data_IF_305373530807
#
_entry.id   IF_305373530807
#
_cell.length_a   1.000
_cell.length_b   1.000
_cell.length_c   1.000
_cell.angle_alpha   90.00
_cell.angle_beta   90.00
_cell.angle_gamma   90.00
#
_symmetry.space_group_name_H-M   'P 1'
#
loop_
_entity.id
_entity.type
_entity.pdbx_description
1 polymer ?
#
# COMPACT_ATOMS: atom_id res chain seq x y z
N UNK A 1 33.19 19.05 74.94
CA UNK A 1 33.93 20.49 75.22
C UNK A 1 34.94 19.71 74.00
N UNK A 2 34.73 20.64 73.04
CA UNK A 2 35.73 20.94 72.11
C UNK A 2 36.77 20.34 71.12
N UNK A 3 37.10 20.22 69.86
CA UNK A 3 36.67 21.88 68.98
C UNK A 3 37.73 20.55 67.72
N UNK A 4 36.75 21.80 66.45
CA UNK A 4 36.92 21.46 65.06
C UNK A 4 38.86 21.52 64.83
N UNK A 5 39.22 20.49 63.67
CA UNK A 5 39.62 21.60 62.60
C UNK A 5 39.81 20.89 60.96
N UNK A 6 39.78 20.80 60.13
CA UNK A 6 40.24 20.47 59.18
C UNK A 6 40.94 21.54 58.64
N UNK A 7 41.91 21.15 57.96
CA UNK A 7 42.14 22.05 57.08
C UNK A 7 42.24 21.82 55.33
N UNK A 8 42.08 22.82 54.38
CA UNK A 8 42.12 22.79 52.88
C UNK A 8 43.26 22.91 52.25
N UNK A 9 43.54 22.21 51.26
CA UNK A 9 43.98 22.64 49.86
C UNK A 9 45.34 23.83 49.58
N UNK A 10 46.01 23.31 49.11
CA UNK A 10 45.57 23.70 47.21
C UNK A 10 46.08 23.10 46.29
N UNK A 11 45.49 23.23 45.18
CA UNK A 11 45.61 23.22 43.49
C UNK A 11 47.24 23.36 43.19
N UNK A 12 47.46 22.56 42.14
CA UNK A 12 48.49 22.76 40.99
C UNK A 12 47.65 21.53 39.99
N UNK A 13 47.20 22.55 38.53
CA UNK A 13 47.15 21.88 37.20
C UNK A 13 48.12 21.42 36.82
N UNK A 14 48.29 20.59 36.35
CA UNK A 14 49.78 20.08 35.10
C UNK A 14 48.91 20.85 33.84
N UNK A 15 49.48 21.57 33.17
CA UNK A 15 49.13 22.02 31.96
C UNK A 15 50.46 21.52 31.11
N UNK A 16 50.54 20.58 29.90
CA UNK A 16 51.49 20.62 29.22
C UNK A 16 51.36 20.29 27.46
N UNK A 17 51.50 21.23 26.76
CA UNK A 17 51.83 21.40 25.21
C UNK A 17 50.77 20.82 24.19
N UNK A 18 50.87 21.52 23.23
CA UNK A 18 49.90 21.72 21.60
C UNK A 18 50.99 20.80 21.21
N UNK A 19 50.31 20.25 20.20
CA UNK A 19 50.64 19.69 18.85
C UNK A 19 49.57 19.79 18.40
N UNK A 20 50.23 20.85 17.23
CA UNK A 20 49.21 21.06 16.37
C UNK A 20 49.18 19.99 15.36
N UNK A 21 48.14 19.25 14.79
CA UNK A 21 48.05 18.84 13.20
C UNK A 21 47.01 19.31 12.55
N UNK A 22 47.27 19.82 11.22
CA UNK A 22 46.42 20.16 10.19
C UNK A 22 46.02 18.97 9.87
N UNK A 23 45.11 18.60 9.17
CA UNK A 23 45.04 18.23 8.50
C UNK A 23 43.69 18.42 7.39
N UNK A 24 43.90 19.07 6.32
CA UNK A 24 43.12 19.12 4.93
C UNK A 24 42.35 18.21 4.70
N UNK A 25 41.31 17.73 5.36
CA UNK A 25 40.00 16.87 4.25
C UNK A 25 39.17 17.69 3.80
N UNK A 26 39.40 17.19 2.22
CA UNK A 26 38.44 18.06 0.97
C UNK A 26 37.34 18.09 1.35
N UNK A 27 36.62 18.64 0.64
CA UNK A 27 35.03 19.14 0.85
C UNK A 27 34.50 18.00 -0.42
N UNK A 28 33.92 17.08 0.78
CA UNK A 28 33.14 16.25 0.12
C UNK A 28 31.70 16.14 0.03
N UNK A 29 31.15 16.40 -0.83
CA UNK A 29 29.45 16.78 -0.78
C UNK A 29 28.73 15.33 -0.17
N UNK A 30 27.86 15.46 1.23
CA UNK A 30 27.19 14.60 1.58
C UNK A 30 26.34 14.26 0.85
N UNK A 31 26.21 13.87 -0.45
CA UNK A 31 25.64 13.39 -1.47
C UNK A 31 24.33 12.47 -0.83
N UNK A 32 23.23 12.59 -1.21
CA UNK A 32 22.10 11.48 -1.03
C UNK A 32 22.08 10.59 -0.39
N UNK A 33 21.40 10.16 0.75
CA UNK A 33 20.87 8.61 0.81
C UNK A 33 20.21 7.94 -0.51
N UNK A 34 21.23 7.74 -1.39
CA UNK A 34 20.52 6.56 -2.69
C UNK A 34 19.17 6.08 -2.17
N UNK A 35 17.98 7.00 -3.08
CA UNK A 35 16.96 6.06 -2.98
C UNK A 35 17.16 4.58 -3.45
N UNK A 36 16.78 3.52 -2.86
CA UNK A 36 17.22 2.75 -4.02
C UNK A 36 16.25 2.52 -5.32
N UNK A 37 16.61 2.49 -6.10
CA UNK A 37 16.09 2.32 -7.22
C UNK A 37 14.99 1.45 -7.10
N UNK A 38 13.59 1.96 -7.32
CA UNK A 38 12.71 0.98 -7.63
C UNK A 38 13.11 0.45 -9.12
N UNK A 39 13.45 -0.93 -8.68
CA UNK A 39 14.26 -1.83 -9.77
C UNK A 39 12.53 -2.13 -11.13
N UNK A 40 13.23 -1.19 -12.17
CA UNK A 40 12.09 -0.87 -13.29
C UNK A 40 12.06 -2.21 -14.18
N UNK A 41 11.29 -2.93 -13.91
CA UNK A 41 10.98 -4.24 -14.59
C UNK A 41 9.90 -4.46 -15.57
N UNK A 42 9.69 -4.85 -16.98
CA UNK A 42 8.60 -4.92 -17.67
C UNK A 42 7.92 -4.71 -17.02
N UNK A 43 6.48 -4.43 -17.70
CA UNK A 43 5.11 -4.16 -17.08
C UNK A 43 4.51 -6.51 -17.14
N UNK A 44 4.08 -6.63 -16.10
CA UNK A 44 3.61 -8.17 -16.71
C UNK A 44 2.54 -8.43 -17.56
N UNK A 45 3.08 -9.28 -18.81
CA UNK A 45 2.25 -9.40 -20.03
C UNK A 45 0.84 -9.98 -19.51
N UNK A 46 1.25 -11.52 -18.66
CA UNK A 46 0.09 -12.54 -18.02
C UNK A 46 -0.05 -11.50 -17.03
N UNK A 47 -1.48 -11.56 -16.56
CA UNK A 47 -1.95 -10.43 -15.40
C UNK A 47 -3.32 -11.58 -14.77
N UNK A 48 -3.72 -12.79 -15.67
CA UNK A 48 -5.27 -13.04 -15.31
C UNK A 48 -6.41 -11.85 -15.51
N UNK A 49 -8.11 -12.11 -15.22
CA UNK A 49 -8.61 -11.85 -15.62
C UNK A 49 -9.27 -10.60 -14.10
N UNK A 50 -9.45 -9.70 -14.74
CA UNK A 50 -9.81 -8.89 -13.89
C UNK A 50 -11.19 -8.46 -14.50
N UNK A 51 -12.65 -8.16 -13.91
CA UNK A 51 -13.70 -7.14 -14.53
C UNK A 51 -14.27 -5.97 -13.28
N UNK A 52 -14.11 -5.08 -13.87
CA UNK A 52 -14.54 -3.88 -13.41
C UNK A 52 -15.31 -2.85 -13.66
N UNK A 53 -16.42 -3.33 -13.48
CA UNK A 53 -17.45 -2.08 -14.20
C UNK A 53 -17.52 -1.01 -13.68
N UNK A 54 -17.25 0.34 -14.97
CA UNK A 54 -16.70 1.71 -14.61
C UNK A 54 -17.73 2.67 -15.11
N UNK A 55 -17.49 3.60 -15.25
CA UNK A 55 -18.90 4.38 -15.93
C UNK A 55 -18.13 5.37 -17.07
N UNK A 56 -16.89 4.83 -17.39
CA UNK A 56 -15.94 5.30 -18.31
C UNK A 56 -16.44 5.41 -19.47
N UNK A 57 -15.85 5.42 -21.07
CA UNK A 57 -16.06 4.95 -21.98
C UNK A 57 -15.83 3.27 -22.22
N UNK A 58 -16.70 2.74 -22.82
CA UNK A 58 -16.18 1.17 -22.99
C UNK A 58 -14.92 1.13 -23.99
N UNK A 59 -14.76 1.77 -24.34
CA UNK A 59 -13.24 2.32 -24.99
C UNK A 59 -11.83 1.87 -24.17
N UNK A 60 -12.42 2.32 -23.01
CA UNK A 60 -11.15 2.45 -22.16
C UNK A 60 -11.32 1.45 -20.96
N UNK A 61 -12.11 0.13 -21.04
CA UNK A 61 -12.42 -0.80 -20.15
C UNK A 61 -11.62 -1.66 -19.78
N UNK A 62 -11.14 -2.23 -20.90
CA UNK A 62 -10.29 -3.32 -21.14
C UNK A 62 -8.64 -2.53 -20.90
N UNK A 63 -8.60 -1.41 -20.91
CA UNK A 63 -7.05 -0.79 -20.17
C UNK A 63 -7.41 -0.16 -18.72
N UNK A 64 -8.35 -0.13 -18.24
CA UNK A 64 -8.94 0.15 -16.72
C UNK A 64 -8.67 -1.21 -16.40
N UNK A 65 -9.02 -2.71 -16.94
CA UNK A 65 -8.78 -3.80 -16.22
C UNK A 65 -7.60 -3.92 -16.23
N UNK A 66 -6.55 -3.78 -17.29
CA UNK A 66 -5.30 -4.20 -17.32
C UNK A 66 -4.77 -3.51 -15.81
N UNK A 67 -4.92 -1.80 -15.87
CA UNK A 67 -4.46 -1.22 -14.89
C UNK A 67 -4.93 -1.68 -13.70
N UNK A 68 -5.60 -2.42 -13.22
CA UNK A 68 -6.65 -3.18 -12.16
C UNK A 68 -5.57 -4.02 -11.76
N UNK A 69 -5.73 -5.20 -12.17
CA UNK A 69 -4.83 -6.08 -12.75
C UNK A 69 -3.41 -6.06 -12.59
N UNK A 70 -2.67 -5.10 -12.44
CA UNK A 70 -1.32 -4.54 -11.96
C UNK A 70 -1.18 -4.44 -10.69
N UNK A 71 -2.21 -3.43 -10.12
CA UNK A 71 -2.47 -2.90 -9.34
C UNK A 71 -2.79 -4.33 -8.09
N UNK A 72 -3.63 -4.99 -8.63
CA UNK A 72 -3.69 -6.41 -7.57
C UNK A 72 -2.35 -6.79 -7.49
N UNK A 73 -1.38 -6.67 -8.37
CA UNK A 73 -0.02 -7.81 -8.42
C UNK A 73 0.79 -6.51 -8.09
N UNK A 74 0.36 -5.71 -7.13
CA UNK A 74 1.54 -4.38 -6.91
C UNK A 74 2.66 -4.15 -7.57
N UNK A 75 2.59 -4.39 -8.89
CA UNK A 75 2.90 -3.52 -9.88
C UNK A 75 2.48 -2.16 -10.34
N UNK A 76 3.00 -1.60 -9.16
CA UNK A 76 2.17 0.16 -8.42
C UNK A 76 2.82 0.85 -9.78
N UNK A 77 4.29 1.06 -10.33
CA UNK A 77 4.94 2.03 -11.35
C UNK A 77 3.82 1.79 -12.56
N UNK A 78 4.02 0.52 -13.07
CA UNK A 78 3.08 -0.20 -14.20
C UNK A 78 1.49 0.59 -14.33
N UNK A 79 0.78 0.10 -13.07
CA UNK A 79 -0.17 0.79 -13.12
C UNK A 79 -0.45 1.94 -13.08
N UNK A 80 0.09 3.02 -12.29
CA UNK A 80 0.26 4.41 -12.06
C UNK A 80 0.04 4.77 -13.73
N UNK A 81 1.22 4.65 -14.84
CA UNK A 81 1.30 4.32 -15.84
C UNK A 81 0.02 4.16 -16.57
N UNK A 82 -0.74 3.07 -16.59
CA UNK A 82 -1.68 2.43 -17.20
C UNK A 82 -3.11 3.12 -17.17
N UNK A 83 -3.48 3.61 -15.53
CA UNK A 83 -4.21 4.50 -15.13
C UNK A 83 -4.34 6.26 -15.85
N UNK A 84 -3.14 6.60 -15.67
CA UNK A 84 -2.78 7.91 -16.76
C UNK A 84 -3.37 7.77 -17.96
N UNK A 85 -2.63 6.64 -18.72
CA UNK A 85 -3.02 6.51 -20.04
C UNK A 85 -4.68 6.71 -20.50
N UNK A 86 -5.77 5.70 -19.28
CA UNK A 86 -7.01 5.72 -19.32
C UNK A 86 -7.16 7.18 -19.02
N UNK A 87 -7.00 7.67 -17.85
CA UNK A 87 -7.46 9.06 -17.54
C UNK A 87 -7.21 10.19 -19.10
N UNK A 88 -5.88 9.95 -19.70
CA UNK A 88 -5.89 10.66 -20.95
C UNK A 88 -6.88 10.51 -21.98
N UNK A 89 -7.46 9.57 -22.27
CA UNK A 89 -8.53 8.75 -23.12
C UNK A 89 -9.86 9.08 -23.04
N UNK A 90 -9.71 9.25 -21.50
CA UNK A 90 -11.62 9.21 -21.02
C UNK A 90 -11.36 10.09 -19.88
N UNK A 91 -11.08 11.53 -20.12
CA UNK A 91 -10.68 12.40 -18.83
C UNK A 91 -12.06 13.06 -17.96
N UNK A 92 -13.34 12.70 -18.22
CA UNK A 92 -14.26 12.96 -17.65
C UNK A 92 -14.48 11.66 -16.66
N UNK A 93 -13.68 11.00 -16.70
CA UNK A 93 -13.85 9.80 -16.33
C UNK A 93 -13.35 9.44 -14.56
N UNK A 94 -13.99 9.24 -13.64
CA UNK A 94 -13.42 9.54 -12.05
C UNK A 94 -12.62 8.21 -11.59
N UNK A 95 -12.92 6.92 -12.27
CA UNK A 95 -12.36 5.68 -11.67
C UNK A 95 -10.66 5.65 -12.17
N UNK A 96 -10.13 6.22 -13.35
CA UNK A 96 -8.57 6.09 -13.62
C UNK A 96 -7.86 6.65 -12.39
N UNK A 97 -8.70 8.03 -11.94
CA UNK A 97 -7.95 8.98 -10.53
C UNK A 97 -8.27 8.36 -9.67
N UNK A 98 -8.92 7.82 -8.88
CA UNK A 98 -8.80 6.50 -7.99
C UNK A 98 -7.99 5.38 -8.35
N UNK A 99 -7.70 5.21 -9.66
CA UNK A 99 -6.50 3.68 -9.36
C UNK A 99 -5.22 4.34 -9.18
N UNK A 100 -5.15 6.02 -9.68
CA UNK A 100 -3.32 6.36 -9.75
C UNK A 100 -3.41 6.25 -8.43
N UNK A 101 -4.28 7.14 -7.39
CA UNK A 101 -4.37 7.52 -5.95
C UNK A 101 -3.78 5.75 -5.32
N UNK A 102 -4.66 4.72 -6.01
CA UNK A 102 -4.26 3.93 -5.30
C UNK A 102 -2.74 2.81 -5.60
N UNK A 103 -2.22 3.25 -6.27
CA UNK A 103 -0.85 3.21 -6.37
C UNK A 103 0.19 3.86 -5.67
N UNK A 104 -0.55 4.73 -4.56
CA UNK A 104 0.82 5.11 -3.65
C UNK A 104 0.09 5.16 -2.18
N UNK A 105 -0.56 3.53 -2.23
CA UNK A 105 -1.07 3.04 -1.11
C UNK A 105 -0.93 1.83 -1.23
N UNK A 106 0.58 1.64 -0.97
CA UNK A 106 1.13 0.38 -0.36
C UNK A 106 0.74 -0.21 1.17
N UNK A 107 -0.60 -0.71 0.92
CA UNK A 107 -1.38 -1.32 1.96
C UNK A 107 -0.31 -2.23 2.72
N UNK A 108 0.40 -3.32 2.56
CA UNK A 108 1.02 -3.97 2.94
C UNK A 108 2.38 -4.11 3.00
N UNK A 109 3.06 -3.77 1.66
CA UNK A 109 4.62 -3.88 1.70
C UNK A 109 5.60 -2.12 2.39
N UNK A 110 4.73 -1.23 2.45
CA UNK A 110 5.29 0.04 2.81
C UNK A 110 4.12 0.90 3.54
N UNK A 111 3.59 0.80 4.50
CA UNK A 111 3.02 1.51 5.72
C UNK A 111 3.94 2.20 6.18
N UNK A 112 3.38 3.76 6.44
CA UNK A 112 2.41 4.43 6.08
C UNK A 112 2.89 4.86 4.30
N UNK A 113 1.65 5.25 3.65
CA UNK A 113 1.96 6.08 2.59
C UNK A 113 3.26 7.15 2.54
N UNK A 114 4.06 7.16 1.85
CA UNK A 114 5.31 8.19 1.83
C UNK A 114 4.44 9.47 2.09
N UNK A 115 5.12 10.26 2.68
CA UNK A 115 4.84 11.55 2.85
C UNK A 115 4.90 12.47 1.36
N UNK A 116 5.66 11.96 0.52
CA UNK A 116 5.84 13.23 -1.04
C UNK A 116 4.78 12.67 -1.64
N UNK A 117 3.89 11.12 -1.61
CA UNK A 117 2.75 10.61 -2.03
C UNK A 117 1.16 11.38 -1.21
N UNK A 118 1.55 11.86 -0.11
CA UNK A 118 0.33 11.85 0.50
C UNK A 118 -0.47 13.32 -0.45
N UNK A 119 0.14 14.65 -0.84
CA UNK A 119 -0.03 15.36 -1.77
C UNK A 119 -0.62 15.25 -3.31
N UNK A 120 0.12 13.78 -3.94
CA UNK A 120 0.08 13.29 -5.06
C UNK A 120 -1.46 12.37 -4.74
N UNK A 121 -1.26 11.55 -3.94
CA UNK A 121 -2.88 10.97 -4.02
C UNK A 121 -3.98 11.74 -3.35
N UNK A 122 -3.98 12.57 -2.84
CA UNK A 122 -5.35 13.92 -2.27
C UNK A 122 -5.49 14.68 -3.72
N UNK A 123 -4.48 14.98 -4.30
CA UNK A 123 -4.88 15.82 -5.58
C UNK A 123 -5.67 14.99 -7.08
N UNK A 124 -5.60 13.72 -7.12
CA UNK A 124 -6.34 12.44 -7.97
C UNK A 124 -7.51 12.15 -6.83
N UNK A 125 -7.53 12.04 -5.82
CA UNK A 125 -8.99 12.17 -4.82
C UNK A 125 -10.27 13.32 -5.44
N UNK A 126 -9.27 14.48 -5.55
CA UNK A 126 -9.95 15.41 -5.09
C UNK A 126 -10.63 16.12 -7.02
N UNK A 127 -9.69 15.48 -7.73
CA UNK A 127 -9.28 15.23 -9.19
C UNK A 127 -10.85 14.46 -9.35
N UNK A 128 -11.12 13.36 -9.40
CA UNK A 128 -11.70 11.96 -9.24
C UNK A 128 -13.37 12.71 -8.70
N UNK A 129 -13.41 13.35 -7.56
CA UNK A 129 -14.81 13.88 -6.68
C UNK A 129 -15.34 15.16 -8.21
N UNK A 130 -14.99 15.35 -8.46
CA UNK A 130 -15.13 16.52 -9.35
C UNK A 130 -15.42 16.09 -11.01
N UNK A 131 -15.51 14.39 -11.37
CA UNK A 131 -15.62 13.76 -12.08
C UNK A 131 -16.80 13.03 -12.03
N UNK A 132 -17.27 12.40 -13.34
CA UNK A 132 -18.45 11.79 -13.39
C UNK A 132 -17.88 10.03 -13.12
N UNK A 133 -18.83 9.71 -12.09
CA UNK A 133 -18.71 8.31 -11.64
C UNK A 133 -20.29 8.10 -10.81
N UNK A 134 -20.32 6.64 -10.90
CA UNK A 134 -21.13 5.66 -10.27
C UNK A 134 -21.36 6.02 -8.82
N UNK A 135 -22.63 5.64 -8.50
CA UNK A 135 -22.58 5.24 -6.95
C UNK A 135 -20.78 4.33 -6.63
N UNK A 136 -20.97 3.24 -7.12
CA UNK A 136 -20.10 2.26 -6.65
C UNK A 136 -18.59 2.87 -7.08
N UNK A 137 -18.28 3.32 -7.72
CA UNK A 137 -17.26 4.07 -8.20
C UNK A 137 -17.09 5.28 -7.07
N UNK A 138 -18.12 6.27 -6.48
CA UNK A 138 -17.73 7.09 -5.58
C UNK A 138 -17.42 6.60 -4.27
N UNK A 139 -18.34 5.42 -3.52
CA UNK A 139 -18.07 4.61 -2.77
C UNK A 139 -16.02 4.28 -2.52
N UNK A 140 -15.60 4.11 -3.82
CA UNK A 140 -14.69 3.79 -3.88
C UNK A 140 -13.24 4.98 -3.58
N UNK A 141 -13.99 5.91 -4.49
CA UNK A 141 -12.93 7.64 -4.15
C UNK A 141 -13.68 7.72 -2.83
N UNK A 142 -14.62 7.58 -2.33
CA UNK A 142 -14.65 8.18 -0.64
C UNK A 142 -13.91 7.67 0.58
N UNK A 143 -14.13 6.07 0.32
CA UNK A 143 -13.03 5.01 0.97
C UNK A 143 -11.52 5.59 1.27
N UNK A 144 -11.41 5.67 -0.65
CA UNK A 144 -9.56 5.86 -0.61
C UNK A 144 -9.26 7.19 0.08
N UNK A 145 -10.26 8.47 0.12
CA UNK A 145 -10.18 9.90 0.00
C UNK A 145 -10.29 9.94 2.01
N UNK A 146 -9.88 9.12 2.65
CA UNK A 146 -9.90 8.72 4.46
C UNK A 146 -8.18 8.55 4.44
N UNK A 147 -7.55 7.81 3.44
CA UNK A 147 -6.14 7.72 3.61
C UNK A 147 -5.52 9.06 3.42
N UNK A 148 -6.20 9.66 2.27
CA UNK A 148 -5.35 10.97 2.44
C UNK A 148 -5.42 12.30 2.84
N UNK A 149 -7.07 12.51 3.54
CA UNK A 149 -7.58 13.57 3.81
C UNK A 149 -7.26 14.16 5.53
N UNK A 150 -6.55 14.87 5.97
CA UNK A 150 -6.17 15.00 7.26
C UNK A 150 -5.43 14.20 7.99
N UNK A 151 -4.25 14.21 6.72
CA UNK A 151 -3.10 13.31 7.03
C UNK A 151 -1.88 13.99 8.32
N UNK A 152 -2.03 15.35 8.05
CA UNK A 152 -1.11 16.23 9.27
C UNK A 152 -1.91 16.06 10.60
N UNK A 153 -3.23 15.97 10.72
CA UNK A 153 -3.84 16.01 11.89
C UNK A 153 -4.55 14.80 12.26
N UNK A 154 -4.69 13.60 11.85
CA UNK A 154 -5.08 12.47 12.03
C UNK A 154 -3.71 11.54 12.24
N UNK A 155 -3.84 10.30 12.63
CA UNK A 155 -2.85 9.38 12.72
C UNK A 155 -3.01 8.51 11.69
N UNK A 156 -2.34 7.60 11.42
CA UNK A 156 -2.23 6.60 10.05
C UNK A 156 -3.09 5.73 10.07
N UNK A 157 -2.89 5.27 11.31
CA UNK A 157 -3.67 3.85 11.87
C UNK A 157 -5.50 4.18 12.24
N UNK A 158 -5.77 5.32 12.80
CA UNK A 158 -6.93 6.18 12.63
C UNK A 158 -7.54 6.08 11.32
N UNK A 159 -6.55 6.59 10.56
CA UNK A 159 -7.22 6.61 8.70
C UNK A 159 -7.38 5.41 8.28
N UNK A 160 -6.70 4.21 8.26
CA UNK A 160 -6.62 3.15 8.02
C UNK A 160 -7.80 2.75 8.80
N UNK A 161 -8.05 2.87 10.03
CA UNK A 161 -9.38 1.52 10.41
C UNK A 161 -10.27 2.03 10.12
N UNK A 162 -10.65 3.74 9.60
CA UNK A 162 -11.94 4.16 8.92
C UNK A 162 -12.06 3.70 7.46
N UNK A 163 -10.97 4.15 6.53
CA UNK A 163 -10.94 3.13 5.53
C UNK A 163 -11.31 1.74 5.23
N UNK A 164 -10.80 0.91 6.35
CA UNK A 164 -11.49 -0.07 6.10
C UNK A 164 -12.91 -0.83 6.66
N UNK A 165 -13.60 -0.04 8.13
CA UNK A 165 -14.87 0.68 8.03
C UNK A 165 -15.75 0.85 6.72
N UNK A 166 -15.14 2.30 5.70
CA UNK A 166 -16.01 2.58 4.65
C UNK A 166 -15.70 1.39 3.32
N UNK A 167 -15.09 0.71 3.16
CA UNK A 167 -14.63 -0.86 2.19
C UNK A 167 -15.75 -1.60 2.84
N UNK A 168 -15.67 -1.81 4.39
CA UNK A 168 -16.94 -2.93 4.87
C UNK A 168 -18.43 -2.48 4.47
N UNK A 169 -18.61 -1.17 4.87
CA UNK A 169 -19.81 -0.38 4.40
C UNK A 169 -20.04 -0.74 2.59
N UNK A 170 -19.13 -0.31 1.78
CA UNK A 170 -19.27 -0.66 0.68
C UNK A 170 -19.32 -1.76 -0.22
N UNK A 171 -18.37 -2.82 0.22
CA UNK A 171 -19.30 -4.52 0.43
C UNK A 171 -20.28 -4.93 0.80
N UNK A 172 -20.97 -4.65 1.45
CA UNK A 172 -21.70 -4.46 2.09
C UNK A 172 -23.70 -4.12 1.46
N UNK A 173 -23.20 -3.35 0.85
CA UNK A 173 -23.89 -2.42 -0.27
C UNK A 173 -23.92 -3.10 -1.39
N UNK A 174 -22.65 -3.60 -2.26
CA UNK A 174 -22.82 -3.87 -3.20
C UNK A 174 -21.99 -5.97 -3.12
N UNK A 175 -22.79 -6.80 -2.36
CA UNK A 175 -22.27 -7.67 -1.83
C UNK A 175 -21.99 -8.96 -3.12
N UNK A 176 -23.05 -8.92 -4.50
CA UNK A 176 -22.21 -9.65 -5.67
C UNK A 176 -21.18 -8.97 -6.09
N UNK A 177 -20.97 -7.55 -6.02
CA UNK A 177 -19.51 -7.16 -6.45
C UNK A 177 -18.06 -7.97 -6.46
N UNK A 178 -17.62 -8.07 -7.16
CA UNK A 178 -16.28 -9.23 -6.91
C UNK A 178 -15.09 -8.33 -6.27
N UNK A 179 -15.12 -6.96 -6.77
CA UNK A 179 -13.84 -6.19 -6.34
C UNK A 179 -14.17 -5.36 -5.42
N UNK A 180 -15.54 -5.00 -5.36
CA UNK A 180 -16.27 -4.52 -3.26
C UNK A 180 -15.41 -5.40 -2.52
N UNK A 181 -15.54 -6.79 -2.62
CA UNK A 181 -15.60 -7.84 -1.77
C UNK A 181 -13.90 -7.80 -1.74
N UNK A 182 -13.19 -7.76 -2.87
CA UNK A 182 -11.38 -8.04 -2.90
C UNK A 182 -10.75 -7.36 -2.08
N UNK A 183 -11.12 -6.06 -2.46
CA UNK A 183 -10.60 -4.79 -1.51
C UNK A 183 -11.26 -4.31 0.05
N UNK A 184 -12.11 -5.04 -0.03
CA UNK A 184 -12.94 -5.05 1.60
C UNK A 184 -11.82 -6.11 1.87
N UNK A 185 -11.40 -7.49 1.89
CA UNK A 185 -10.57 -8.47 2.16
C UNK A 185 -9.08 -7.97 2.46
N UNK A 186 -8.45 -7.13 1.15
CA UNK A 186 -7.18 -6.32 1.58
C UNK A 186 -7.69 -5.28 2.88
N UNK A 187 -7.99 -4.79 2.74
CA UNK A 187 -8.75 -3.74 3.82
C UNK A 187 -8.40 -4.22 5.37
N UNK A 188 -9.06 -5.48 5.40
CA UNK A 188 -9.32 -6.65 7.01
C UNK A 188 -7.83 -6.95 7.13
N UNK A 189 -6.95 -7.44 5.73
CA UNK A 189 -5.86 -8.13 6.49
C UNK A 189 -4.50 -6.80 6.49
N UNK A 190 -4.59 -5.84 5.64
CA UNK A 190 -4.10 -4.38 6.21
C UNK A 190 -4.52 -3.55 7.63
N UNK A 191 -5.12 -4.23 8.06
CA UNK A 191 -5.77 -3.45 9.32
C UNK A 191 -6.19 -4.43 10.62
N UNK A 192 -5.17 -5.64 9.98
CA UNK A 192 -5.09 -6.90 11.53
C UNK A 192 -3.88 -6.57 12.02
N UNK A 193 -4.06 -6.07 13.64
CA UNK A 193 -2.93 -6.17 14.77
C UNK A 193 -2.34 -7.30 14.75
N UNK A 194 -0.64 -6.71 14.65
CA UNK A 194 0.25 -8.04 14.41
C UNK A 194 0.24 -8.57 15.91
N UNK A 195 -0.40 -8.17 16.81
CA UNK A 195 -0.49 -8.71 18.12
C UNK A 195 -2.31 -9.80 18.19
N UNK A 196 -2.86 -9.58 17.64
CA UNK A 196 -3.97 -10.33 17.30
C UNK A 196 -3.65 -12.07 16.95
N UNK A 197 -3.48 -12.85 18.05
CA UNK A 197 -3.06 -14.55 17.95
C UNK A 197 -4.21 -15.00 17.41
N UNK A 198 -5.19 -14.33 17.35
CA UNK A 198 -6.63 -15.37 17.13
C UNK A 198 -6.99 -15.01 15.77
N UNK A 199 -6.25 -14.48 14.61
CA UNK A 199 -5.99 -14.13 13.33
C UNK A 199 -7.33 -13.52 12.83
N UNK A 200 -8.45 -13.10 13.82
CA UNK A 200 -9.80 -12.80 13.32
C UNK A 200 -9.93 -12.11 12.06
N UNK A 201 -9.40 -10.57 11.62
CA UNK A 201 -9.48 -10.41 10.74
C UNK A 201 -8.71 -11.08 8.84
N UNK A 202 -7.51 -11.91 9.48
CA UNK A 202 -7.44 -12.85 8.31
C UNK A 202 -8.16 -14.19 8.20
N UNK A 203 -8.96 -14.53 9.01
CA UNK A 203 -9.94 -15.46 9.25
C UNK A 203 -11.44 -15.16 8.41
N UNK A 204 -11.75 -13.79 8.73
CA UNK A 204 -12.81 -13.48 8.06
C UNK A 204 -12.43 -12.76 6.36
N UNK A 205 -11.10 -12.43 6.04
CA UNK A 205 -10.66 -12.18 4.24
C UNK A 205 -10.57 -13.46 3.88
N UNK A 206 -10.29 -14.50 4.60
CA UNK A 206 -10.14 -15.80 3.87
C UNK A 206 -11.93 -16.65 3.41
N UNK A 207 -12.50 -16.16 4.81
CA UNK A 207 -13.89 -16.26 4.27
C UNK A 207 -14.97 -15.77 3.38
N UNK A 208 -14.13 -14.39 2.83
CA UNK A 208 -14.65 -14.20 1.88
C UNK A 208 -13.62 -14.48 0.13
N UNK A 209 -12.64 -14.28 0.72
CA UNK A 209 -11.80 -14.83 -0.63
C UNK A 209 -11.83 -15.98 -0.70
N UNK A 210 -11.87 -17.40 -0.37
CA UNK A 210 -12.01 -18.69 -0.49
C UNK A 210 -13.13 -19.03 -1.51
N UNK A 211 -14.55 -18.69 -1.59
CA UNK A 211 -15.36 -18.57 -2.47
C UNK A 211 -15.29 -17.91 -3.43
N UNK A 212 -14.77 -16.74 -3.57
CA UNK A 212 -14.51 -15.83 -4.52
C UNK A 212 -13.33 -16.69 -5.71
N UNK A 213 -12.29 -17.27 -5.10
CA UNK A 213 -11.00 -17.92 -5.46
C UNK A 213 -11.48 -19.42 -6.17
N UNK A 214 -12.58 -20.05 -5.80
CA UNK A 214 -13.09 -21.03 -6.72
C UNK A 214 -14.22 -20.71 -7.65
N UNK A 215 -14.58 -19.60 -7.54
CA UNK A 215 -15.52 -18.84 -8.85
C UNK A 215 -14.94 -18.61 -9.72
N UNK A 216 -13.75 -17.78 -9.37
CA UNK A 216 -12.78 -16.56 -10.49
C UNK A 216 -11.19 -17.27 -9.65
N UNK A 217 -10.98 -18.29 -10.45
CA UNK A 217 -9.64 -19.40 -10.23
C UNK A 217 -8.44 -17.91 -11.02
N UNK A 218 -9.08 -17.23 -11.40
CA UNK A 218 -7.82 -16.80 -13.03
C UNK A 218 -7.73 -15.23 -12.14
N UNK A 219 -8.65 -14.36 -11.27
CA UNK A 219 -8.85 -13.61 -10.52
C UNK A 219 -7.11 -12.94 -10.00
N UNK A 220 -6.28 -12.22 -10.26
CA UNK A 220 -4.89 -11.77 -9.77
C UNK A 220 -5.22 -11.27 -8.38
N UNK A 221 -6.31 -10.77 -7.95
CA UNK A 221 -6.39 -10.03 -6.76
C UNK A 221 -6.83 -10.96 -5.47
N UNK A 222 -7.47 -12.10 -6.07
CA UNK A 222 -7.81 -12.99 -4.99
C UNK A 222 -6.99 -14.15 -4.56
N UNK A 223 -6.51 -14.36 -5.29
CA UNK A 223 -5.12 -15.64 -4.75
C UNK A 223 -4.16 -15.17 -4.69
N UNK A 224 -4.05 -13.39 -4.70
CA UNK A 224 -2.87 -12.70 -4.15
C UNK A 224 -3.31 -12.42 -2.61
N UNK A 225 -4.08 -11.53 -2.50
CA UNK A 225 -4.37 -11.55 -1.55
C UNK A 225 -5.08 -12.61 -0.51
N UNK A 226 -5.38 -14.18 -0.86
CA UNK A 226 -5.44 -14.87 -0.05
C UNK A 226 -3.90 -15.59 0.47
N UNK A 227 -2.99 -15.53 -0.23
CA UNK A 227 -1.71 -16.06 0.17
C UNK A 227 -1.14 -14.93 1.39
N UNK A 228 -1.39 -13.81 1.39
CA UNK A 228 -1.09 -12.50 2.42
C UNK A 228 -2.23 -12.44 3.37
N UNK A 229 -3.32 -13.22 2.96
CA UNK A 229 -4.22 -13.69 4.40
C UNK A 229 -3.58 -14.81 5.20
N UNK A 230 -3.06 -15.76 4.50
CA UNK A 230 -2.41 -17.17 5.02
C UNK A 230 -1.20 -16.74 5.30
N UNK A 231 -0.35 -15.68 5.84
CA UNK A 231 0.99 -15.42 5.85
C UNK A 231 0.91 -15.75 7.74
N UNK A 232 0.89 -16.23 8.36
CA UNK A 232 0.74 -17.05 9.72
C UNK A 232 0.71 -18.03 9.73
N UNK A 233 1.86 -18.97 10.75
CA UNK A 233 1.85 -20.17 10.89
C UNK A 233 0.82 -21.06 11.37
N UNK A 234 -0.42 -20.36 11.29
CA UNK A 234 -1.47 -21.29 11.84
C UNK A 234 -2.72 -21.66 10.33
N UNK A 235 -2.33 -20.57 9.52
CA UNK A 235 -3.18 -20.46 8.17
C UNK A 235 -2.63 -21.13 6.96
N UNK A 236 -1.00 -20.66 7.04
CA UNK A 236 -0.22 -21.28 6.21
C UNK A 236 -0.45 -22.25 5.03
N UNK A 237 -1.52 -23.24 5.66
CA UNK A 237 -1.30 -24.62 4.59
C UNK A 237 -2.61 -24.32 3.94
N UNK A 238 -3.78 -23.09 4.23
CA UNK A 238 -4.70 -22.88 3.39
C UNK A 238 -4.52 -22.02 2.59
N UNK A 239 -3.04 -21.48 2.27
CA UNK A 239 -2.62 -20.37 1.26
C UNK A 239 -1.94 -21.39 0.22
N UNK A 240 -1.42 -22.58 0.25
CA UNK A 240 -0.98 -23.08 -0.80
C UNK A 240 -1.28 -23.28 -2.35
N UNK A 241 -3.04 -23.44 -2.12
CA UNK A 241 -3.77 -23.73 -3.21
C UNK A 241 -3.59 -21.94 -3.97
N UNK A 242 -3.47 -21.06 -3.52
CA UNK A 242 -3.80 -19.79 -3.97
C UNK A 242 -2.30 -19.85 -4.30
N UNK A 243 -0.92 -19.89 -3.41
CA UNK A 243 0.28 -19.44 -4.03
C UNK A 243 0.26 -19.97 -5.53
N UNK A 244 0.05 -21.34 -5.63
CA UNK A 244 0.55 -22.57 -6.85
C UNK A 244 -0.69 -21.46 -8.12
N UNK A 245 -1.48 -21.46 -7.88
CA UNK A 245 -2.46 -20.67 -8.75
C UNK A 245 -1.73 -19.47 -9.18
N UNK A 246 -1.23 -18.85 -8.43
CA UNK A 246 -0.90 -17.21 -8.50
C UNK A 246 0.62 -17.29 -9.23
N UNK A 247 1.48 -18.12 -9.49
CA UNK A 247 2.31 -18.08 -9.77
C UNK A 247 2.23 -18.62 -11.51
N UNK A 248 0.82 -18.90 -11.94
CA UNK A 248 0.14 -19.17 -12.92
C UNK A 248 -0.81 -17.96 -13.93
N UNK A 249 -1.03 -17.09 -13.01
CA UNK A 249 -1.68 -15.93 -13.17
C UNK A 249 -1.17 -15.03 -13.82
N UNK A 250 0.00 -14.44 -12.73
CA UNK A 250 0.51 -13.50 -12.84
C UNK A 250 2.58 -13.90 -12.73
N UNK A 251 2.76 -14.85 -14.04
CA UNK A 251 4.29 -15.21 -13.53
C UNK A 251 4.98 -14.13 -13.77
N UNK A 252 4.85 -13.21 -14.30
CA UNK A 252 5.77 -11.78 -14.72
C UNK A 252 5.90 -10.99 -13.44
N UNK A 253 4.67 -10.45 -12.80
CA UNK A 253 4.46 -9.98 -11.72
C UNK A 253 5.89 -10.06 -10.35
N UNK A 254 7.13 -8.98 -10.81
CA UNK A 254 8.09 -9.68 -9.81
C UNK A 254 7.59 -9.49 -8.22
N UNK A 255 6.40 -9.29 -7.66
CA UNK A 255 6.09 -9.38 -6.53
C UNK A 255 5.68 -11.26 -6.27
N UNK A 256 5.16 -11.47 -7.67
CA UNK A 256 4.65 -12.90 -7.78
C UNK A 256 5.77 -14.03 -7.52
N UNK A 257 6.98 -13.97 -7.86
CA UNK A 257 8.26 -14.36 -7.81
C UNK A 257 8.72 -14.18 -6.26
N UNK A 258 8.59 -13.65 -5.49
CA UNK A 258 9.01 -13.58 -4.13
C UNK A 258 8.20 -13.90 -3.42
N UNK A 259 6.79 -13.84 -3.29
CA UNK A 259 5.73 -14.10 -2.31
C UNK A 259 6.07 -15.41 -1.35
N UNK A 260 6.26 -15.47 -0.20
CA UNK A 260 6.35 -16.40 0.78
C UNK A 260 5.88 -17.99 0.78
#
# INVERSE_FOLDING_TARGET
MTRVVTPRNPIVRVMSALLVFFVLVASGDWQALAAIPEHDHPAPEKLGNVQFPTSCSSKVQKSFERAVALLHSFAYSAAEKEFRDVAAKDPNCAAPHWGIAMTYFHQLWEPPVAPQNIGRGLAEIEQAKRLSSSDRERGFIDALSLIYANADSLPYQERLNRYAEAMRKLAGRYRDDTECQIFYALALITTAPPSDASHAKQKEAAAILEPLFRKYPQHPGIAHYLIHTCDNAEMARQGVAAAKAYSQIAPAAPHALHMP
#
